data_IF_025467921699
#
_entry.id   IF_025467921699
#
_cell.length_a   1.000
_cell.length_b   1.000
_cell.length_c   1.000
_cell.angle_alpha   90.00
_cell.angle_beta   90.00
_cell.angle_gamma   90.00
#
_symmetry.space_group_name_H-M   'P 1'
#
loop_
_entity.id
_entity.type
_entity.pdbx_description
1 polymer ?
#
# COMPACT_ATOMS: atom_id res chain seq x y z
N UNK A 1 74.22 -4.14 -6.54
CA UNK A 1 72.97 -4.74 -5.51
C UNK A 1 72.08 -3.16 -5.40
N UNK A 2 71.17 -3.30 -6.29
CA UNK A 2 70.18 -3.03 -6.58
C UNK A 2 68.79 -2.35 -5.78
N UNK A 3 68.91 -1.07 -5.21
CA UNK A 3 68.37 -0.92 -4.08
C UNK A 3 66.97 -0.36 -4.60
N UNK A 4 66.23 -0.93 -3.39
CA UNK A 4 64.84 -0.78 -3.84
C UNK A 4 64.33 0.08 -3.28
N UNK A 5 63.90 1.36 -4.07
CA UNK A 5 63.39 2.59 -3.05
C UNK A 5 61.91 2.47 -3.31
N UNK A 6 61.53 2.06 -1.63
CA UNK A 6 60.02 2.05 -1.12
C UNK A 6 59.32 3.31 -1.34
N UNK A 7 60.03 4.75 -1.69
CA UNK A 7 59.26 5.91 -1.41
C UNK A 7 58.12 6.03 -2.30
N UNK A 8 58.25 5.38 -3.65
CA UNK A 8 57.35 5.58 -4.51
C UNK A 8 55.77 5.37 -3.95
N UNK A 9 54.16 6.28 -3.79
CA UNK A 9 53.17 5.55 -3.57
C UNK A 9 53.03 4.51 -4.40
N UNK A 10 52.61 3.04 -4.01
CA UNK A 10 52.85 1.92 -4.49
C UNK A 10 50.98 2.38 -5.25
N UNK A 11 51.03 1.63 -6.94
CA UNK A 11 50.09 2.12 -7.84
C UNK A 11 48.80 1.34 -7.43
N UNK A 12 48.60 0.61 -5.92
CA UNK A 12 47.82 -0.46 -4.82
C UNK A 12 46.85 0.89 -4.52
N UNK A 13 47.33 1.92 -4.01
CA UNK A 13 46.29 2.49 -3.50
C UNK A 13 45.83 3.01 -4.24
N UNK A 14 45.75 4.06 -5.49
CA UNK A 14 45.29 4.96 -6.34
C UNK A 14 44.27 3.79 -7.19
N UNK A 15 44.81 2.34 -7.38
CA UNK A 15 43.70 1.15 -7.79
C UNK A 15 42.39 1.08 -6.97
N UNK A 16 42.58 0.45 -5.75
CA UNK A 16 41.95 0.46 -4.41
C UNK A 16 40.70 1.60 -4.30
N UNK A 17 41.24 3.07 -4.53
CA UNK A 17 40.41 4.15 -4.61
C UNK A 17 39.38 4.40 -5.60
N UNK A 18 40.11 4.05 -6.97
CA UNK A 18 39.49 4.04 -8.41
C UNK A 18 38.31 2.67 -8.24
N UNK A 19 38.69 1.46 -7.90
CA UNK A 19 38.00 0.64 -7.55
C UNK A 19 36.38 1.16 -6.54
N UNK A 20 36.77 1.89 -5.65
CA UNK A 20 35.81 2.06 -4.48
C UNK A 20 35.21 2.88 -5.15
N UNK A 21 35.38 3.64 -5.91
CA UNK A 21 34.50 4.70 -7.03
C UNK A 21 33.66 4.22 -7.54
N UNK A 22 33.95 3.62 -8.57
CA UNK A 22 33.21 2.59 -9.81
C UNK A 22 32.45 1.47 -8.89
N UNK A 23 32.89 1.00 -7.57
CA UNK A 23 32.00 -0.05 -7.08
C UNK A 23 30.25 1.11 -6.24
N UNK A 24 30.82 1.98 -5.68
CA UNK A 24 29.87 3.31 -5.61
C UNK A 24 29.28 3.87 -6.53
N UNK A 25 29.44 4.09 -7.80
CA UNK A 25 28.71 4.37 -9.00
C UNK A 25 27.82 3.44 -9.67
N UNK A 26 28.31 1.98 -9.14
CA UNK A 26 27.59 0.62 -9.82
C UNK A 26 26.40 0.50 -8.75
N UNK A 27 26.82 0.77 -7.67
CA UNK A 27 25.90 1.02 -6.68
C UNK A 27 24.57 1.76 -6.81
N UNK A 28 25.02 2.68 -7.30
CA UNK A 28 24.33 4.50 -7.30
C UNK A 28 23.19 3.86 -8.38
N UNK A 29 24.21 2.86 -9.54
CA UNK A 29 23.65 2.90 -10.75
C UNK A 29 21.95 1.87 -10.57
N UNK A 30 22.22 0.47 -9.76
CA UNK A 30 21.66 -0.45 -9.69
C UNK A 30 20.80 0.00 -8.64
N UNK A 31 20.83 1.32 -7.70
CA UNK A 31 19.54 1.71 -6.89
C UNK A 31 18.80 2.46 -7.88
N UNK A 32 19.22 2.94 -8.48
CA UNK A 32 18.09 4.05 -9.16
C UNK A 32 17.63 2.99 -10.35
N UNK A 33 18.00 1.95 -11.19
CA UNK A 33 17.75 1.44 -11.96
C UNK A 33 16.17 0.13 -10.81
N UNK A 34 16.67 -0.09 -9.87
CA UNK A 34 15.31 -0.43 -8.66
C UNK A 34 14.53 0.65 -8.60
N UNK A 35 14.78 1.93 -8.05
CA UNK A 35 13.21 2.84 -8.03
C UNK A 35 12.74 3.22 -9.38
N UNK A 36 13.45 2.87 -10.66
CA UNK A 36 12.61 2.58 -11.74
C UNK A 36 11.47 1.60 -11.91
N UNK A 37 12.37 0.64 -11.45
CA UNK A 37 11.79 -0.40 -11.64
C UNK A 37 10.29 -0.54 -10.27
N UNK A 38 10.42 -0.02 -9.68
CA UNK A 38 9.44 -0.03 -8.19
C UNK A 38 8.12 0.76 -8.93
N UNK A 39 8.66 2.47 -9.08
CA UNK A 39 7.48 3.22 -10.09
C UNK A 39 6.96 2.56 -11.18
N UNK A 40 7.65 1.38 -12.11
CA UNK A 40 6.83 0.57 -12.95
C UNK A 40 5.73 -0.28 -12.44
N UNK A 41 6.34 -0.99 -11.39
CA UNK A 41 5.40 -1.81 -10.64
C UNK A 41 4.26 -1.38 -10.28
N UNK A 42 4.23 0.01 -9.10
CA UNK A 42 3.16 1.33 -8.77
C UNK A 42 2.49 1.42 -9.78
N UNK A 43 2.99 2.09 -11.55
CA UNK A 43 1.96 2.23 -12.28
C UNK A 43 0.99 1.00 -12.76
N UNK A 44 1.45 -0.34 -12.62
CA UNK A 44 1.13 -1.12 -13.19
C UNK A 44 0.14 -1.63 -11.91
N UNK A 45 0.31 -1.78 -10.83
CA UNK A 45 -0.65 -1.94 -9.72
C UNK A 45 -1.68 -0.87 -9.71
N UNK A 46 -1.37 0.18 -10.05
CA UNK A 46 -2.52 1.67 -10.17
C UNK A 46 -3.61 1.05 -11.32
N UNK A 47 -2.94 0.63 -12.77
CA UNK A 47 -3.83 0.30 -13.51
C UNK A 47 -4.59 -0.96 -13.49
N UNK A 48 -3.99 -1.62 -12.68
CA UNK A 48 -4.59 -2.90 -12.37
C UNK A 48 -5.93 -2.44 -11.69
N UNK A 49 -5.52 -1.61 -10.33
CA UNK A 49 -7.07 -1.07 -9.53
C UNK A 49 -7.67 -0.89 -10.37
N UNK A 50 -7.49 0.08 -11.65
CA UNK A 50 -8.29 0.86 -11.80
C UNK A 50 -9.24 -0.12 -12.67
N UNK A 51 -8.90 -1.44 -13.41
CA UNK A 51 -9.24 -2.09 -14.29
C UNK A 51 -10.40 -3.37 -13.30
N UNK A 52 -10.15 -3.44 -12.25
CA UNK A 52 -10.76 -4.35 -10.93
C UNK A 52 -11.83 -2.87 -10.09
N UNK A 53 -11.74 -1.83 -10.12
CA UNK A 53 -12.91 -1.13 -9.83
C UNK A 53 -12.61 -1.33 -8.54
N UNK A 54 -13.64 -0.18 -7.72
CA UNK A 54 -13.81 0.32 -6.39
C UNK A 54 -14.44 -0.88 -5.63
N UNK A 55 -14.46 -2.05 -4.76
CA UNK A 55 -15.64 -2.84 -3.90
C UNK A 55 -16.70 -2.06 -3.71
N UNK A 56 -17.74 -2.42 -3.90
CA UNK A 56 -19.13 -1.89 -3.85
C UNK A 56 -18.96 -1.46 -2.22
N UNK A 57 -18.57 -2.88 -1.38
CA UNK A 57 -19.09 -2.89 0.21
C UNK A 57 -17.83 -2.14 0.72
N UNK A 58 -16.64 -1.59 0.41
CA UNK A 58 -15.69 -0.63 0.52
C UNK A 58 -16.63 1.30 0.09
N UNK A 59 -17.11 1.55 -0.94
CA UNK A 59 -18.11 2.53 -1.55
C UNK A 59 -18.79 2.59 -0.22
N UNK A 60 -19.73 1.93 0.14
CA UNK A 60 -20.36 2.02 1.67
C UNK A 60 -19.94 2.21 2.38
N UNK A 61 -18.84 1.77 2.99
CA UNK A 61 -18.11 1.94 4.16
C UNK A 61 -17.74 3.62 4.18
N UNK A 62 -16.76 3.83 2.82
CA UNK A 62 -16.36 5.05 2.93
C UNK A 62 -18.06 6.52 3.25
N UNK A 63 -19.15 5.82 2.77
CA UNK A 63 -20.22 6.62 2.62
C UNK A 63 -20.19 6.91 3.72
N UNK A 64 -20.30 5.90 4.75
CA UNK A 64 -20.35 5.67 6.29
C UNK A 64 -19.77 6.34 7.21
N UNK A 65 -18.44 6.57 6.71
CA UNK A 65 -17.13 7.11 7.63
C UNK A 65 -17.77 8.58 7.51
N UNK A 66 -17.66 8.68 6.66
CA UNK A 66 -17.53 10.31 5.57
C UNK A 66 -18.95 11.26 5.96
N UNK A 67 -20.30 10.15 5.87
CA UNK A 67 -21.59 10.86 6.83
C UNK A 67 -22.01 11.14 8.02
N UNK A 68 -20.97 10.52 8.85
CA UNK A 68 -21.00 10.54 10.03
C UNK A 68 -21.07 12.19 10.75
N UNK A 69 -22.23 12.25 11.60
CA UNK A 69 -22.14 13.55 12.04
C UNK A 69 -21.20 14.02 12.74
N UNK A 70 -20.10 12.79 13.57
CA UNK A 70 -18.74 13.38 14.38
C UNK A 70 -17.59 13.23 13.25
N UNK A 71 -17.28 12.78 12.17
CA UNK A 71 -16.57 13.18 11.28
C UNK A 71 -15.70 14.08 10.61
N UNK A 72 -14.32 14.15 10.88
CA UNK A 72 -13.64 14.86 10.74
C UNK A 72 -14.12 16.47 9.17
N UNK A 73 -13.80 17.11 9.28
CA UNK A 73 -14.38 18.66 8.62
C UNK A 73 -14.19 17.63 6.75
N UNK A 74 -12.74 17.59 6.75
CA UNK A 74 -12.18 17.57 5.40
C UNK A 74 -13.00 15.88 5.04
N UNK A 75 -13.65 14.99 5.70
CA UNK A 75 -14.11 13.96 5.43
C UNK A 75 -15.60 14.14 4.70
N UNK A 76 -15.94 15.25 5.44
CA UNK A 76 -18.06 15.19 5.34
C UNK A 76 -17.51 16.50 3.98
N UNK A 77 -16.57 17.12 3.96
CA UNK A 77 -16.57 17.46 2.49
C UNK A 77 -16.07 16.69 1.16
N UNK A 78 -15.19 15.69 2.02
CA UNK A 78 -15.38 14.69 0.03
C UNK A 78 -16.81 13.99 -0.08
N UNK A 79 -17.15 13.28 1.45
CA UNK A 79 -18.95 13.02 1.03
C UNK A 79 -19.93 14.31 0.29
N UNK A 80 -19.66 15.11 0.48
CA UNK A 80 -20.45 16.11 -0.02
C UNK A 80 -20.10 16.40 -1.42
N UNK A 81 -18.76 16.36 -1.91
CA UNK A 81 -18.78 16.34 -3.09
C UNK A 81 -18.49 15.51 -4.06
N UNK A 82 -18.56 14.24 -3.74
CA UNK A 82 -18.97 13.05 -4.10
C UNK A 82 -20.71 12.43 -4.39
N UNK A 83 -21.33 13.52 -3.41
CA UNK A 83 -22.82 13.41 -3.16
C UNK A 83 -23.04 14.27 -4.70
N UNK A 84 -22.61 15.50 -4.84
CA UNK A 84 -22.78 16.60 -5.67
C UNK A 84 -22.55 16.10 -6.68
N UNK A 85 -21.59 14.89 -6.96
CA UNK A 85 -21.26 14.52 -8.34
C UNK A 85 -20.11 15.28 -8.69
N UNK A 86 -19.39 15.85 -8.32
CA UNK A 86 -18.27 16.84 -8.27
C UNK A 86 -16.86 15.57 -8.34
N UNK A 87 -17.06 14.79 -7.66
CA UNK A 87 -16.06 13.34 -7.65
C UNK A 87 -16.80 12.23 -7.47
N UNK A 88 -15.88 10.90 -8.12
CA UNK A 88 -16.55 9.66 -7.36
C UNK A 88 -15.73 8.59 -5.82
N UNK A 89 -16.41 7.82 -5.17
CA UNK A 89 -15.57 6.88 -4.25
C UNK A 89 -13.91 6.52 -5.27
N UNK A 90 -14.42 5.72 -6.37
CA UNK A 90 -13.58 5.23 -7.72
C UNK A 90 -12.16 6.39 -7.46
N UNK A 91 -12.83 7.32 -8.30
CA UNK A 91 -11.82 8.18 -8.16
C UNK A 91 -10.65 8.77 -6.94
N UNK A 92 -11.48 8.71 -5.92
CA UNK A 92 -10.64 8.89 -4.66
C UNK A 92 -10.06 8.00 -4.37
N UNK A 93 -10.74 6.54 -4.22
CA UNK A 93 -9.45 5.35 -4.12
C UNK A 93 -8.48 5.13 -4.93
N UNK A 94 -8.45 5.85 -6.35
CA UNK A 94 -7.27 5.66 -7.17
C UNK A 94 -5.69 6.43 -6.83
N UNK A 95 -6.32 7.97 -6.08
CA UNK A 95 -5.39 8.78 -5.67
C UNK A 95 -6.01 9.33 -4.48
N UNK A 96 -5.79 8.82 -3.04
CA UNK A 96 -6.38 8.84 -1.74
C UNK A 96 -5.52 10.22 -1.39
N UNK A 97 -3.89 10.13 -2.12
CA UNK A 97 -3.60 11.36 -1.46
C UNK A 97 -3.61 12.61 -2.06
N UNK A 98 -4.25 12.81 -3.39
CA UNK A 98 -4.46 13.98 -3.84
C UNK A 98 -5.73 14.76 -3.17
N UNK A 99 -6.58 14.25 -1.97
CA UNK A 99 -7.55 14.62 -1.57
C UNK A 99 -6.98 14.92 0.51
N UNK A 100 -7.59 15.54 0.66
CA UNK A 100 -7.14 16.16 2.16
C UNK A 100 -7.35 15.04 3.00
N UNK A 101 -6.55 14.39 4.22
CA UNK A 101 -6.61 13.54 4.91
C UNK A 101 -7.34 12.23 4.57
N UNK A 102 -7.10 11.99 2.81
CA UNK A 102 -7.38 10.67 1.97
C UNK A 102 -6.78 9.35 2.54
N UNK A 103 -5.62 9.21 2.86
CA UNK A 103 -4.54 8.45 3.61
C UNK A 103 -5.08 7.66 4.88
N UNK A 104 -5.34 9.22 5.73
CA UNK A 104 -6.35 8.74 7.28
C UNK A 104 -7.38 7.83 6.86
N UNK A 105 -8.71 8.59 6.06
CA UNK A 105 -10.14 7.93 5.61
C UNK A 105 -9.61 6.62 5.33
N UNK A 106 -9.13 6.21 4.43
CA UNK A 106 -8.55 4.78 4.03
C UNK A 106 -8.08 3.99 5.13
N UNK A 107 -6.97 4.19 5.59
CA UNK A 107 -7.18 3.72 7.16
C UNK A 107 -8.52 3.53 7.85
N UNK A 108 -8.92 4.34 8.20
CA UNK A 108 -10.02 4.24 8.88
C UNK A 108 -11.35 3.01 8.29
N UNK A 109 -10.96 3.35 7.01
CA UNK A 109 -11.78 2.37 6.27
C UNK A 109 -11.20 0.58 6.45
N UNK A 110 -10.26 0.53 5.98
CA UNK A 110 -9.45 -0.74 6.73
C UNK A 110 -9.88 -1.22 7.84
N UNK A 111 -9.56 -0.61 8.87
CA UNK A 111 -10.01 -0.69 10.08
C UNK A 111 -10.83 -1.33 10.36
N UNK A 112 -12.08 -0.64 10.07
CA UNK A 112 -13.45 -0.77 10.10
C UNK A 112 -13.84 -2.23 9.24
N UNK A 113 -13.26 -2.04 7.94
CA UNK A 113 -13.67 -3.22 7.48
C UNK A 113 -12.94 -4.79 7.88
N UNK A 114 -12.06 -4.75 8.84
CA UNK A 114 -10.76 -5.66 9.55
C UNK A 114 -11.80 -6.23 10.78
N UNK A 115 -12.70 -5.06 11.23
CA UNK A 115 -13.20 -5.55 12.63
C UNK A 115 -14.75 -6.17 11.93
N UNK A 116 -15.55 -6.19 10.93
CA UNK A 116 -16.11 -6.39 11.01
C UNK A 116 -16.16 -8.18 10.29
N UNK A 117 -14.83 -8.33 9.60
CA UNK A 117 -14.71 -9.43 9.04
C UNK A 117 -14.49 -10.15 10.15
N UNK A 118 -13.52 -9.73 11.42
CA UNK A 118 -13.65 -10.60 12.86
C UNK A 118 -14.79 -10.40 13.34
N UNK A 119 -15.56 -9.64 13.41
CA UNK A 119 -16.88 -9.88 13.84
C UNK A 119 -17.85 -11.03 13.26
N UNK A 120 -17.09 -11.26 11.90
CA UNK A 120 -17.92 -12.42 11.23
C UNK A 120 -17.37 -13.58 11.11
N UNK A 121 -16.16 -13.71 11.19
CA UNK A 121 -15.39 -15.15 12.02
C UNK A 121 -15.61 -15.40 12.94
N UNK A 122 -15.68 -14.95 13.99
CA UNK A 122 -16.18 -15.40 15.51
C UNK A 122 -17.88 -15.77 15.56
N UNK A 123 -18.50 -15.19 14.64
CA UNK A 123 -20.14 -15.79 14.38
C UNK A 123 -19.98 -16.92 13.58
N UNK A 124 -18.95 -17.22 12.84
CA UNK A 124 -18.91 -18.84 12.53
C UNK A 124 -18.29 -19.57 13.16
N UNK A 125 -17.31 -19.37 14.39
CA UNK A 125 -16.64 -20.05 15.33
C UNK A 125 -17.95 -20.41 16.06
N UNK A 126 -18.77 -19.66 16.46
CA UNK A 126 -19.38 -19.79 17.36
C UNK A 126 -21.18 -20.65 17.24
N UNK A 127 -21.20 -20.95 15.87
CA UNK A 127 -22.30 -21.89 15.07
C UNK A 127 -22.07 -23.32 15.81
N UNK A 128 -23.06 -24.01 16.58
CA UNK A 128 -23.43 -25.32 16.76
C UNK A 128 -23.24 -25.88 15.62
N UNK A 129 -22.48 -27.29 15.90
CA UNK A 129 -22.26 -28.17 14.84
C UNK A 129 -23.79 -28.52 14.48
N UNK A 130 -24.31 -28.89 13.18
CA UNK A 130 -25.51 -29.14 12.58
C UNK A 130 -25.94 -30.51 13.04
N UNK A 131 -26.98 -30.44 14.06
CA UNK A 131 -27.34 -31.15 14.85
C UNK A 131 -27.67 -32.23 13.77
N UNK A 132 -27.20 -33.49 13.36
CA UNK A 132 -27.83 -34.56 12.90
C UNK A 132 -28.74 -35.17 12.72
N UNK A 133 -30.07 -34.94 12.27
CA UNK A 133 -31.37 -34.96 12.84
C UNK A 133 -31.13 -36.73 12.48
N UNK A 134 -32.06 -37.09 13.80
CA UNK A 134 -32.36 -38.25 13.78
C UNK A 134 -32.50 -39.74 12.64
N UNK A 135 -31.53 -40.61 12.55
CA UNK A 135 -32.17 -41.57 11.84
C UNK A 135 -32.42 -42.26 13.00
N UNK A 136 -33.67 -42.14 12.85
CA UNK A 136 -35.19 -42.69 13.46
C UNK A 136 -34.85 -44.29 12.81
N UNK A 137 -34.02 -45.03 13.72
CA UNK A 137 -33.85 -46.53 12.88
C UNK A 137 -35.69 -46.93 13.61
N UNK A 138 -36.44 -47.92 12.51
CA UNK A 138 -38.10 -48.75 12.88
C UNK A 138 -37.23 -50.27 13.32
#
# INVERSE_FOLDING_TARGET
MDTFDASDPSPQLETSKLLRTMTADDSELRMLAFLDELDHLIEEDREREREEGLDPSIAVLLESITGADDAPLEFRSLNRRVADGLTSWEEFWVAPEETPGGHRLVNVAMKAAGAELDAAMQRFDDRPPPTHGGVLGR
#
